data_IF_314607713547
#
_entry.id   IF_314607713547
#
_cell.length_a   1.000
_cell.length_b   1.000
_cell.length_c   1.000
_cell.angle_alpha   90.00
_cell.angle_beta   90.00
_cell.angle_gamma   90.00
#
_symmetry.space_group_name_H-M   'P 1'
#
loop_
_entity.id
_entity.type
_entity.pdbx_description
1 polymer ?
#
# COMPACT_ATOMS: atom_id res chain seq x y z
N UNK A 1 49.28 51.29 -10.32
CA UNK A 1 48.61 51.13 -11.49
C UNK A 1 48.16 49.84 -11.50
N UNK A 2 47.51 49.44 -10.41
CA UNK A 2 47.26 47.82 -10.56
C UNK A 2 45.69 47.07 -9.44
N UNK A 3 44.96 48.73 -9.64
CA UNK A 3 43.74 48.66 -8.48
C UNK A 3 42.88 49.72 -8.60
N UNK A 4 42.26 49.44 -9.81
CA UNK A 4 41.53 50.62 -10.11
C UNK A 4 40.68 50.62 -11.38
N UNK A 5 40.45 49.07 -11.76
CA UNK A 5 39.38 48.26 -12.55
C UNK A 5 38.83 46.65 -11.79
N UNK A 6 38.54 46.72 -10.59
CA UNK A 6 37.90 45.39 -10.09
C UNK A 6 36.52 45.53 -10.37
N UNK A 7 36.20 46.67 -9.74
CA UNK A 7 34.25 46.52 -9.66
C UNK A 7 33.54 47.79 -10.19
N UNK A 8 34.13 48.94 -10.61
CA UNK A 8 33.66 49.92 -11.75
C UNK A 8 33.40 49.15 -12.91
N UNK A 9 33.99 48.38 -13.43
CA UNK A 9 33.90 47.96 -14.75
C UNK A 9 32.94 46.82 -15.35
N UNK A 10 32.30 46.07 -13.58
CA UNK A 10 31.46 45.06 -14.04
C UNK A 10 30.30 45.72 -13.95
N UNK A 11 30.05 46.81 -12.82
CA UNK A 11 29.07 48.22 -12.73
C UNK A 11 28.62 48.37 -14.07
N UNK A 12 29.36 48.97 -14.73
CA UNK A 12 29.62 49.85 -16.03
C UNK A 12 28.72 48.60 -17.17
N UNK A 13 29.05 47.61 -17.25
CA UNK A 13 29.06 46.71 -18.14
C UNK A 13 27.52 46.42 -17.89
N UNK A 14 27.27 45.92 -16.78
CA UNK A 14 25.81 45.13 -16.33
C UNK A 14 24.56 46.59 -16.32
N UNK A 15 25.12 48.08 -16.28
CA UNK A 15 24.38 49.07 -16.58
C UNK A 15 24.30 49.17 -17.94
N UNK A 16 24.97 49.02 -18.61
CA UNK A 16 24.14 49.50 -20.34
C UNK A 16 24.08 48.12 -20.61
N UNK A 17 24.05 46.63 -20.36
CA UNK A 17 23.05 45.39 -20.92
C UNK A 17 22.13 45.43 -20.04
N UNK A 18 21.51 46.11 -18.94
CA UNK A 18 20.47 46.67 -18.71
C UNK A 18 19.95 47.63 -18.89
N UNK A 19 20.49 48.25 -19.18
CA UNK A 19 19.78 49.42 -20.15
C UNK A 19 19.52 49.57 -21.23
N UNK A 20 20.28 48.69 -22.41
CA UNK A 20 19.71 48.10 -23.65
C UNK A 20 18.27 47.02 -23.39
N UNK A 21 18.38 46.04 -22.43
CA UNK A 21 17.62 45.49 -22.05
C UNK A 21 16.00 46.25 -21.79
N UNK A 22 16.25 47.33 -20.78
CA UNK A 22 15.18 48.14 -20.32
C UNK A 22 14.74 48.81 -22.00
N UNK A 23 15.54 49.27 -22.84
CA UNK A 23 14.56 50.29 -23.81
C UNK A 23 14.17 49.06 -24.72
N UNK A 24 14.62 47.87 -24.71
CA UNK A 24 13.75 46.83 -25.95
C UNK A 24 12.40 46.77 -25.13
N UNK A 25 12.36 46.67 -23.68
CA UNK A 25 11.24 46.03 -22.79
C UNK A 25 10.11 47.57 -22.79
N UNK A 26 10.96 48.89 -22.92
CA UNK A 26 10.01 49.86 -22.51
C UNK A 26 9.35 50.50 -23.84
N UNK A 27 10.27 50.26 -24.87
CA UNK A 27 9.77 51.10 -26.25
C UNK A 27 9.74 49.60 -27.46
N UNK A 28 9.39 48.57 -27.62
CA UNK A 28 8.95 47.69 -28.75
C UNK A 28 8.79 47.81 -29.94
N UNK A 29 8.00 49.04 -29.87
CA UNK A 29 7.56 49.63 -31.30
C UNK A 29 8.42 50.33 -31.91
N UNK A 30 9.64 50.98 -31.24
CA UNK A 30 11.03 52.18 -31.63
C UNK A 30 11.43 51.22 -32.38
N UNK A 31 11.89 49.96 -31.64
CA UNK A 31 13.40 48.85 -32.19
C UNK A 31 12.57 48.71 -33.70
N UNK A 32 11.65 48.26 -34.14
CA UNK A 32 10.84 47.82 -35.10
C UNK A 32 10.76 49.27 -36.41
N UNK A 33 10.95 50.40 -35.76
CA UNK A 33 11.09 51.43 -36.87
C UNK A 33 12.68 51.86 -37.18
N UNK A 34 13.40 51.70 -36.11
CA UNK A 34 15.29 51.43 -36.76
C UNK A 34 15.50 50.40 -37.77
N UNK A 35 14.80 49.08 -36.99
CA UNK A 35 15.12 47.88 -38.34
C UNK A 35 14.31 48.15 -39.76
N UNK A 36 13.19 48.91 -39.62
CA UNK A 36 12.34 49.15 -40.59
C UNK A 36 13.33 49.88 -41.66
N UNK A 37 14.32 50.68 -41.15
CA UNK A 37 15.35 51.57 -42.04
C UNK A 37 16.18 51.19 -42.48
N UNK A 38 16.74 49.84 -42.36
CA UNK A 38 17.82 48.95 -43.17
C UNK A 38 17.12 47.94 -43.99
N UNK A 39 17.07 49.06 -45.73
CA UNK A 39 16.66 48.07 -46.51
C UNK A 39 18.38 47.78 -47.00
N UNK A 40 18.24 46.16 -46.92
CA UNK A 40 19.51 45.96 -47.29
C UNK A 40 19.24 45.57 -48.91
N UNK A 41 19.63 46.20 -49.45
CA UNK A 41 19.81 46.11 -51.44
C UNK A 41 20.88 44.73 -51.35
N UNK A 42 20.43 43.52 -51.35
CA UNK A 42 21.70 42.72 -52.24
C UNK A 42 20.60 41.66 -52.33
N UNK A 43 20.72 40.69 -53.97
CA UNK A 43 19.84 39.90 -54.01
C UNK A 43 20.40 38.22 -53.37
N UNK A 44 20.00 37.49 -53.66
CA UNK A 44 20.07 35.73 -53.60
C UNK A 44 19.99 35.66 -51.82
N UNK A 45 18.51 34.96 -51.60
CA UNK A 45 18.30 33.61 -51.17
C UNK A 45 16.92 33.42 -51.13
N UNK A 46 15.76 33.47 -51.70
CA UNK A 46 14.67 33.10 -51.67
C UNK A 46 14.84 31.80 -52.70
N UNK A 47 15.80 30.82 -51.58
CA UNK A 47 15.85 29.55 -51.93
C UNK A 47 14.81 28.71 -51.33
N UNK A 48 14.31 27.26 -52.26
CA UNK A 48 13.25 26.42 -51.45
C UNK A 48 13.87 26.22 -49.74
N UNK A 49 14.98 25.81 -49.55
CA UNK A 49 15.59 25.69 -48.18
C UNK A 49 15.39 26.87 -47.11
N UNK A 50 14.99 28.45 -47.30
CA UNK A 50 14.96 29.28 -46.67
C UNK A 50 12.90 29.14 -46.35
N UNK A 51 12.66 28.29 -47.02
CA UNK A 51 11.02 28.34 -47.18
C UNK A 51 10.79 26.97 -46.43
N UNK A 52 11.59 25.51 -46.64
CA UNK A 52 11.88 24.81 -45.69
C UNK A 52 12.33 25.05 -44.53
N UNK A 53 13.43 25.83 -44.16
CA UNK A 53 13.58 26.22 -42.77
C UNK A 53 12.43 27.13 -42.32
N UNK A 54 12.00 27.74 -42.83
CA UNK A 54 10.99 28.48 -41.70
C UNK A 54 9.21 27.72 -41.69
N UNK A 55 9.14 27.13 -42.81
CA UNK A 55 8.18 25.86 -42.53
C UNK A 55 8.66 24.98 -41.15
N UNK A 56 9.60 24.45 -41.02
CA UNK A 56 10.45 24.01 -39.83
C UNK A 56 9.84 24.57 -38.94
N UNK A 57 10.67 25.97 -38.73
CA UNK A 57 10.75 26.93 -37.28
C UNK A 57 9.00 27.38 -37.10
N UNK A 58 8.10 27.24 -38.34
CA UNK A 58 7.09 27.29 -37.81
C UNK A 58 6.05 26.18 -37.26
N UNK A 59 6.39 24.99 -37.37
CA UNK A 59 5.89 23.97 -36.74
C UNK A 59 6.66 23.04 -34.90
N UNK A 60 7.97 24.38 -34.57
CA UNK A 60 8.20 24.22 -33.49
C UNK A 60 7.53 24.78 -32.58
N UNK A 61 6.73 24.27 -31.96
CA UNK A 61 5.84 23.96 -31.02
C UNK A 61 7.04 24.26 -29.72
N UNK A 62 6.72 24.71 -29.13
CA UNK A 62 7.86 24.27 -27.17
C UNK A 62 6.99 23.09 -26.82
N UNK A 63 8.07 22.29 -26.65
CA UNK A 63 8.02 20.98 -25.31
C UNK A 63 6.90 21.36 -24.77
N UNK A 64 6.37 20.08 -25.11
CA UNK A 64 4.69 19.76 -23.93
C UNK A 64 5.10 19.06 -23.24
N UNK A 65 5.30 18.90 -21.41
CA UNK A 65 5.26 18.18 -20.31
C UNK A 65 4.14 18.85 -19.41
N UNK A 66 3.58 17.18 -19.20
CA UNK A 66 2.43 17.13 -18.48
C UNK A 66 2.63 15.81 -17.51
N UNK A 67 2.28 16.50 -15.89
CA UNK A 67 2.97 15.95 -15.02
C UNK A 67 1.89 15.76 -14.04
N UNK A 68 1.62 14.26 -13.87
CA UNK A 68 0.31 14.03 -12.61
C UNK A 68 0.86 13.50 -11.13
N UNK A 69 0.46 14.32 -9.90
CA UNK A 69 0.63 14.53 -8.83
C UNK A 69 0.05 13.00 -8.62
N UNK A 70 1.00 12.21 -7.33
CA UNK A 70 0.83 10.86 -6.81
C UNK A 70 0.68 11.31 -5.18
N UNK A 71 -0.54 10.11 -4.52
CA UNK A 71 -0.33 10.20 -3.20
C UNK A 71 0.61 8.90 -2.98
N UNK A 72 0.91 8.17 -2.21
CA UNK A 72 2.03 7.22 -1.33
C UNK A 72 1.21 7.12 -0.45
N UNK A 73 0.90 5.43 0.35
CA UNK A 73 1.36 5.35 1.03
C UNK A 73 2.63 4.74 1.86
N UNK A 74 3.00 5.10 3.04
CA UNK A 74 4.02 4.53 3.58
C UNK A 74 4.21 3.14 3.65
N UNK A 75 5.54 2.67 3.07
CA UNK A 75 5.76 1.62 2.29
C UNK A 75 5.47 1.20 1.24
N UNK A 76 4.90 1.91 0.09
CA UNK A 76 4.52 2.08 -1.43
C UNK A 76 5.93 2.35 -2.15
N UNK A 77 6.14 2.43 -3.13
CA UNK A 77 7.54 2.66 -4.02
C UNK A 77 6.89 3.41 -5.26
N UNK A 78 7.14 4.34 -6.08
CA UNK A 78 6.85 4.65 -7.07
C UNK A 78 8.55 4.89 -7.77
N UNK A 79 8.34 4.76 -9.51
CA UNK A 79 9.46 5.67 -10.34
C UNK A 79 9.04 6.75 -10.69
N UNK A 80 10.18 8.23 -10.71
CA UNK A 80 9.64 9.53 -11.37
C UNK A 80 9.21 9.12 -12.95
N UNK A 81 9.59 8.28 -13.64
CA UNK A 81 8.77 8.39 -14.93
C UNK A 81 7.24 8.30 -14.88
N UNK A 82 6.22 7.29 -14.11
CA UNK A 82 5.48 7.10 -14.08
C UNK A 82 4.52 8.03 -13.29
N UNK A 83 5.52 9.30 -12.93
CA UNK A 83 4.69 11.02 -12.43
C UNK A 83 4.33 11.73 -14.74
N UNK A 84 4.41 11.23 -15.41
CA UNK A 84 4.81 12.16 -16.23
C UNK A 84 3.95 11.38 -17.55
N UNK A 85 2.51 12.14 -17.90
CA UNK A 85 1.28 11.39 -18.50
C UNK A 85 1.92 12.01 -19.83
N UNK A 86 2.98 13.14 -19.88
CA UNK A 86 2.55 13.44 -21.75
C UNK A 86 4.19 13.91 -21.86
N UNK A 87 4.91 13.64 -22.28
CA UNK A 87 6.54 14.14 -23.06
C UNK A 87 6.27 14.02 -24.51
N UNK A 88 6.38 15.68 -25.23
CA UNK A 88 6.52 15.47 -26.78
C UNK A 88 6.97 16.86 -27.44
N UNK A 89 7.48 17.11 -28.25
CA UNK A 89 8.36 18.07 -28.91
C UNK A 89 7.76 17.94 -30.33
N UNK A 90 7.31 18.83 -31.23
CA UNK A 90 7.09 18.66 -32.55
C UNK A 90 6.33 17.53 -33.14
N UNK A 91 6.93 16.73 -33.44
CA UNK A 91 6.59 15.42 -34.22
C UNK A 91 6.99 14.47 -33.41
N UNK A 92 7.63 14.17 -32.40
CA UNK A 92 8.59 13.41 -31.63
C UNK A 92 7.61 13.28 -30.24
N UNK A 93 6.80 11.81 -30.47
CA UNK A 93 6.26 11.75 -29.04
C UNK A 93 7.05 10.82 -28.63
N UNK A 94 6.91 10.90 -27.40
CA UNK A 94 7.15 9.97 -26.58
C UNK A 94 8.85 10.15 -25.74
N UNK A 95 9.32 11.46 -24.84
CA UNK A 95 10.52 12.03 -24.46
C UNK A 95 10.72 11.93 -23.31
N UNK A 96 10.21 10.60 -22.28
CA UNK A 96 9.87 10.54 -21.19
C UNK A 96 11.12 10.60 -20.39
N UNK A 97 12.31 9.68 -21.92
CA UNK A 97 13.62 9.14 -21.17
C UNK A 97 15.02 10.65 -20.88
N UNK A 98 14.21 11.76 -22.06
CA UNK A 98 14.83 12.68 -22.15
C UNK A 98 14.84 13.77 -20.92
N UNK A 99 13.82 13.37 -20.10
CA UNK A 99 13.07 14.46 -18.91
C UNK A 99 13.93 14.43 -17.44
N UNK A 100 14.75 15.17 -17.28
CA UNK A 100 15.24 15.54 -16.18
C UNK A 100 14.40 16.10 -15.06
N UNK A 101 15.03 15.06 -14.43
CA UNK A 101 14.09 15.47 -12.65
C UNK A 101 15.01 15.62 -11.01
N UNK A 102 14.73 16.97 -10.65
CA UNK A 102 15.67 17.16 -9.47
C UNK A 102 14.67 17.40 -8.34
N UNK A 103 15.28 17.03 -7.52
CA UNK A 103 14.69 17.10 -5.92
C UNK A 103 14.38 18.34 -5.68
N UNK A 104 13.72 18.65 -4.48
CA UNK A 104 13.70 20.06 -3.84
C UNK A 104 15.15 20.45 -3.10
N UNK A 105 16.27 19.72 -2.94
CA UNK A 105 17.41 20.66 -2.84
C UNK A 105 18.05 20.77 -4.11
N UNK A 106 17.76 20.37 -5.33
CA UNK A 106 18.40 20.86 -6.50
C UNK A 106 19.06 19.80 -6.86
N UNK A 107 19.35 18.20 -6.28
CA UNK A 107 19.63 17.39 -7.04
C UNK A 107 19.03 16.68 -8.26
N UNK A 108 20.15 16.42 -9.25
CA UNK A 108 19.10 15.68 -10.27
C UNK A 108 19.75 14.37 -9.91
N UNK A 109 18.55 13.65 -10.60
CA UNK A 109 17.88 12.44 -10.75
C UNK A 109 17.36 11.92 -11.66
N UNK A 110 17.76 10.22 -12.34
CA UNK A 110 16.63 9.53 -13.59
C UNK A 110 15.82 9.22 -13.20
N UNK A 111 15.05 8.70 -14.53
CA UNK A 111 13.81 8.48 -14.62
C UNK A 111 13.32 7.33 -13.48
N UNK A 112 14.85 6.63 -13.54
CA UNK A 112 14.61 5.11 -12.66
C UNK A 112 14.55 5.32 -11.25
N UNK A 113 14.55 6.52 -10.68
CA UNK A 113 14.58 6.90 -9.53
C UNK A 113 13.53 6.75 -8.74
N UNK A 114 13.82 5.73 -7.84
CA UNK A 114 12.47 4.76 -6.69
C UNK A 114 12.73 5.82 -5.64
N UNK A 115 11.26 6.03 -5.28
CA UNK A 115 11.09 6.64 -4.01
C UNK A 115 10.58 6.22 -3.43
N UNK A 116 10.67 5.97 -2.49
CA UNK A 116 9.98 5.04 -1.00
C UNK A 116 9.54 6.31 -0.24
N UNK A 117 7.93 5.52 0.06
CA UNK A 117 7.09 6.63 1.23
C UNK A 117 8.05 6.19 2.36
N UNK A 118 8.99 6.75 2.97
CA UNK A 118 9.72 6.11 4.16
C UNK A 118 9.05 6.90 5.33
N UNK A 119 8.80 7.89 5.44
CA UNK A 119 8.36 9.03 6.07
C UNK A 119 6.74 9.63 5.22
N UNK A 120 6.19 10.25 6.34
CA UNK A 120 4.92 11.35 5.91
C UNK A 120 5.20 12.75 5.37
N UNK A 121 4.83 12.56 4.66
CA UNK A 121 5.30 14.44 4.18
C UNK A 121 5.03 14.66 2.55
N UNK A 122 5.27 16.15 2.24
CA UNK A 122 5.10 16.38 1.05
C UNK A 122 6.04 16.55 -0.02
N UNK A 123 6.67 15.47 -1.11
CA UNK A 123 7.90 15.66 -1.84
C UNK A 123 7.61 16.21 -3.37
N UNK A 124 8.42 17.49 -3.58
CA UNK A 124 8.25 18.58 -4.09
C UNK A 124 9.31 18.26 -5.66
N UNK A 125 8.86 17.73 -6.58
CA UNK A 125 9.42 17.34 -7.93
C UNK A 125 9.58 18.34 -9.04
N UNK A 126 10.74 18.57 -9.64
CA UNK A 126 10.76 19.36 -10.77
C UNK A 126 11.18 18.64 -12.24
N UNK A 127 10.60 18.34 -13.09
CA UNK A 127 10.80 17.92 -14.29
C UNK A 127 11.06 19.06 -15.75
N UNK A 128 12.41 18.66 -16.10
CA UNK A 128 13.00 19.51 -16.74
C UNK A 128 13.06 19.18 -18.48
N UNK A 129 12.17 19.36 -19.51
CA UNK A 129 12.59 18.96 -20.87
C UNK A 129 12.71 20.02 -21.58
N UNK A 130 14.21 19.50 -21.94
CA UNK A 130 14.82 20.30 -23.38
C UNK A 130 14.75 19.52 -24.17
N UNK A 131 14.62 20.38 -25.49
CA UNK A 131 14.29 20.28 -27.04
C UNK A 131 14.78 20.28 -27.29
N UNK A 132 15.31 19.65 -28.72
CA UNK A 132 16.17 19.44 -29.78
C UNK A 132 16.55 21.26 -29.80
N UNK A 133 16.05 22.07 -29.82
CA UNK A 133 16.11 23.71 -29.67
C UNK A 133 16.60 24.45 -28.48
N UNK A 134 17.43 23.62 -27.52
CA UNK A 134 17.76 24.28 -26.22
C UNK A 134 16.90 25.05 -25.89
N UNK A 135 15.26 25.04 -26.24
CA UNK A 135 14.04 25.58 -25.61
C UNK A 135 13.71 24.20 -24.49
N UNK A 136 13.40 25.10 -23.13
CA UNK A 136 13.14 24.33 -22.10
C UNK A 136 11.84 24.67 -21.31
N UNK A 137 11.01 23.48 -21.11
CA UNK A 137 9.80 23.32 -20.56
C UNK A 137 10.19 22.52 -19.16
N UNK A 138 9.63 23.46 -18.19
CA UNK A 138 9.68 23.08 -16.58
C UNK A 138 8.67 22.88 -16.34
N UNK A 139 8.21 21.69 -15.30
CA UNK A 139 6.67 21.45 -14.63
C UNK A 139 7.11 20.71 -12.99
N UNK A 140 6.42 21.37 -12.06
CA UNK A 140 6.45 20.94 -10.87
C UNK A 140 5.27 20.36 -10.56
N UNK A 141 5.84 18.61 -9.92
CA UNK A 141 5.05 17.73 -9.39
C UNK A 141 5.07 17.71 -7.91
N UNK A 142 4.23 17.30 -7.16
CA UNK A 142 4.24 16.92 -6.05
C UNK A 142 3.88 14.72 -5.88
N UNK A 143 4.61 14.30 -5.04
CA UNK A 143 4.27 12.74 -4.22
C UNK A 143 4.00 13.76 -2.43
N UNK A 144 2.78 13.25 -2.81
CA UNK A 144 2.30 13.07 -1.15
C UNK A 144 1.94 11.90 -0.13
N UNK A 145 3.58 11.83 0.54
CA UNK A 145 3.76 10.27 1.32
C UNK A 145 2.57 10.64 2.48
N UNK A 146 1.10 9.99 2.40
CA UNK A 146 0.52 9.99 3.79
C UNK A 146 0.95 8.96 4.45
N UNK A 147 1.27 8.95 6.15
CA UNK A 147 0.73 8.22 7.14
C UNK A 147 -0.94 7.34 6.88
N UNK A 148 -0.79 5.94 7.30
CA UNK A 148 -1.91 5.10 6.68
C UNK A 148 -2.98 5.94 8.04
N UNK A 149 -3.87 6.66 7.32
CA UNK A 149 -5.06 7.21 8.18
C UNK A 149 -5.68 6.19 8.79
N UNK A 150 -5.28 6.36 10.24
CA UNK A 150 -6.30 5.56 10.99
C UNK A 150 -8.12 6.31 11.24
N UNK A 151 -8.86 5.45 10.13
CA UNK A 151 -10.44 5.39 10.04
C UNK A 151 -10.70 7.14 10.68
N UNK A 152 -11.53 7.39 9.85
CA UNK A 152 -12.21 9.06 9.75
C UNK A 152 -13.33 9.06 10.91
N UNK A 153 -13.07 7.77 11.61
CA UNK A 153 -14.92 7.97 12.19
C UNK A 153 -14.13 7.77 13.84
N UNK A 154 -12.65 8.01 13.88
CA UNK A 154 -12.11 7.52 15.51
C UNK A 154 -12.52 9.39 15.85
N UNK A 155 -12.98 8.78 17.16
CA UNK A 155 -13.38 9.81 18.13
C UNK A 155 -12.57 10.05 19.12
N UNK A 156 -12.09 9.49 19.72
CA UNK A 156 -11.34 9.51 21.11
C UNK A 156 -10.90 8.14 21.36
N UNK A 157 -9.04 8.53 21.98
CA UNK A 157 -8.18 7.08 22.37
C UNK A 157 -8.93 7.41 23.86
N UNK A 158 -9.36 5.97 23.79
CA UNK A 158 -9.74 5.29 25.30
C UNK A 158 -8.57 4.69 26.35
N UNK A 159 -7.82 3.80 25.67
CA UNK A 159 -6.92 3.29 26.59
C UNK A 159 -5.47 3.15 25.77
N UNK A 160 -4.14 3.00 25.77
CA UNK A 160 -3.15 2.77 25.47
C UNK A 160 -2.11 2.12 26.55
N UNK A 161 -1.74 0.71 25.67
CA UNK A 161 -0.28 -0.31 26.76
C UNK A 161 0.53 -0.57 26.23
N UNK A 162 1.53 -0.40 27.09
CA UNK A 162 2.71 -1.37 26.23
C UNK A 162 2.86 -2.65 26.39
N UNK A 163 3.65 -3.20 25.25
CA UNK A 163 2.88 -4.63 24.98
C UNK A 163 4.73 -5.30 24.54
N UNK A 164 5.55 -4.15 24.05
CA UNK A 164 6.97 -4.49 23.77
C UNK A 164 7.44 -5.39 25.25
N UNK A 165 8.52 -6.07 24.90
CA UNK A 165 9.25 -6.67 25.19
C UNK A 165 10.49 -5.64 26.11
N UNK A 166 11.11 -6.18 26.79
CA UNK A 166 12.42 -4.75 27.45
C UNK A 166 12.83 -4.26 26.33
N UNK A 167 12.78 -3.17 26.16
CA UNK A 167 13.81 -1.57 25.19
C UNK A 167 12.96 -2.29 23.49
N UNK A 168 11.89 -3.07 23.57
CA UNK A 168 10.85 -2.94 22.19
C UNK A 168 9.97 -1.88 21.85
N UNK A 169 9.75 -1.43 20.70
CA UNK A 169 8.42 -0.06 20.58
C UNK A 169 7.48 -0.44 20.30
N UNK A 170 6.56 -1.64 21.34
CA UNK A 170 5.05 -2.04 20.98
C UNK A 170 3.97 -1.46 22.10
N UNK A 171 3.29 -1.16 20.99
CA UNK A 171 1.79 0.07 22.02
C UNK A 171 0.47 -0.90 21.51
N UNK A 172 -0.55 -1.23 22.24
CA UNK A 172 -1.83 -1.15 22.06
C UNK A 172 -2.37 -0.09 22.37
N UNK A 173 -3.81 0.18 21.18
CA UNK A 173 -3.80 1.19 21.63
C UNK A 173 -5.72 0.90 21.16
N UNK A 174 -6.44 1.54 22.01
CA UNK A 174 -7.68 1.40 22.04
C UNK A 174 -8.60 2.71 21.75
N UNK A 175 -9.39 2.61 20.39
CA UNK A 175 -10.11 3.60 19.99
C UNK A 175 -11.71 3.68 20.34
N UNK A 176 -12.33 4.97 20.30
CA UNK A 176 -14.05 4.38 20.26
C UNK A 176 -13.86 5.42 19.21
N UNK A 177 -14.89 5.20 18.25
CA UNK A 177 -15.39 5.63 17.15
C UNK A 177 -16.89 6.01 17.17
N UNK A 178 -17.51 6.91 16.06
CA UNK A 178 -18.35 7.77 16.02
C UNK A 178 -19.78 6.73 16.40
N UNK A 179 -19.70 5.75 16.01
CA UNK A 179 -20.45 4.84 16.28
C UNK A 179 -20.74 4.06 17.65
N UNK A 180 -19.97 4.28 18.12
CA UNK A 180 -19.48 4.16 19.46
C UNK A 180 -18.83 2.67 19.72
N UNK A 181 -18.64 2.11 18.87
CA UNK A 181 -17.63 1.19 18.68
C UNK A 181 -16.01 1.30 18.76
N UNK A 182 -15.36 0.20 19.00
CA UNK A 182 -13.78 0.12 19.45
C UNK A 182 -13.51 -0.57 18.29
N UNK A 183 -11.87 0.38 18.22
CA UNK A 183 -10.86 0.10 17.25
C UNK A 183 -10.02 -0.75 17.98
N UNK A 184 -9.39 -1.66 18.29
CA UNK A 184 -7.40 -2.01 19.21
C UNK A 184 -6.92 -1.70 17.63
N UNK A 185 -5.78 -1.08 17.81
CA UNK A 185 -4.44 -0.48 17.04
C UNK A 185 -3.19 -1.58 17.73
N UNK A 186 -2.77 -2.00 17.56
CA UNK A 186 -1.25 -2.89 17.96
C UNK A 186 -0.45 -2.14 16.98
N UNK A 187 0.46 -1.19 17.27
CA UNK A 187 1.42 -0.39 16.44
C UNK A 187 2.84 -0.46 17.17
N UNK A 188 4.09 -0.15 16.14
CA UNK A 188 5.06 0.00 16.45
C UNK A 188 5.91 -1.29 16.01
N UNK A 189 7.12 -1.27 16.81
CA UNK A 189 7.98 -2.92 15.81
C UNK A 189 8.80 -2.73 17.35
N UNK A 190 9.14 -4.69 17.36
CA UNK A 190 9.24 -5.22 17.86
C UNK A 190 8.79 -6.64 18.94
N UNK A 191 9.41 -7.13 19.23
CA UNK A 191 8.39 -8.40 19.73
C UNK A 191 7.70 -8.19 21.47
N UNK A 192 6.20 -8.77 21.26
CA UNK A 192 5.53 -8.59 22.50
C UNK A 192 5.62 -9.51 23.62
N UNK A 193 5.38 -9.09 24.65
CA UNK A 193 5.14 -9.52 25.82
C UNK A 193 4.36 -11.08 25.55
N UNK A 194 4.56 -12.42 26.30
CA UNK A 194 3.94 -13.79 26.19
C UNK A 194 2.12 -13.48 26.72
N UNK A 195 1.35 -12.95 25.90
CA UNK A 195 0.28 -13.11 26.34
C UNK A 195 -0.85 -14.20 25.71
N UNK A 196 -2.11 -14.38 26.78
CA UNK A 196 -2.90 -14.89 26.45
C UNK A 196 -4.34 -14.65 26.65
N UNK A 197 -5.09 -15.59 26.60
CA UNK A 197 -6.66 -14.77 27.22
C UNK A 197 -6.74 -14.10 28.21
N UNK A 198 -6.06 -14.34 29.13
CA UNK A 198 -6.24 -14.00 30.71
C UNK A 198 -5.65 -12.42 30.75
N UNK A 199 -4.46 -12.30 30.31
CA UNK A 199 -3.48 -11.16 29.98
C UNK A 199 -3.57 -10.22 29.01
N UNK A 200 -4.23 -10.68 28.14
CA UNK A 200 -4.54 -9.48 26.83
C UNK A 200 -4.99 -8.24 27.66
N UNK A 201 -4.38 -7.35 27.46
CA UNK A 201 -4.93 -5.69 28.45
C UNK A 201 -6.51 -5.43 28.07
N UNK A 202 -7.13 -5.82 26.90
CA UNK A 202 -8.28 -5.32 26.23
C UNK A 202 -9.14 -6.81 26.75
N UNK A 203 -9.09 -7.55 27.82
CA UNK A 203 -10.12 -8.76 28.06
C UNK A 203 -11.48 -8.07 28.48
N UNK A 204 -11.46 -7.11 29.16
CA UNK A 204 -12.51 -6.49 30.01
C UNK A 204 -13.69 -5.96 28.97
N UNK A 205 -13.35 -5.41 27.59
CA UNK A 205 -13.36 -4.85 26.83
C UNK A 205 -14.07 -5.18 25.28
N UNK A 206 -13.52 -6.85 25.24
CA UNK A 206 -13.17 -7.52 24.10
C UNK A 206 -14.32 -8.05 23.41
N UNK A 207 -15.54 -8.20 23.80
CA UNK A 207 -17.00 -8.11 23.03
C UNK A 207 -17.28 -6.78 22.56
N UNK A 208 -16.63 -5.78 22.55
CA UNK A 208 -16.88 -4.58 21.52
C UNK A 208 -16.17 -3.99 21.26
N UNK A 209 -14.89 -4.94 20.94
CA UNK A 209 -13.88 -5.07 19.37
C UNK A 209 -14.26 -5.24 18.32
N UNK A 210 -15.07 -3.93 17.79
CA UNK A 210 -15.44 -4.47 16.11
C UNK A 210 -13.91 -4.93 14.66
N UNK A 211 -13.30 -4.05 15.07
CA UNK A 211 -11.64 -3.77 14.23
C UNK A 211 -10.34 -4.42 15.50
N UNK A 212 -9.68 -4.45 14.41
CA UNK A 212 -8.32 -4.74 15.33
C UNK A 212 -7.37 -4.45 13.87
N UNK A 213 -6.54 -3.58 14.11
CA UNK A 213 -5.12 -3.37 13.36
C UNK A 213 -3.97 -3.90 13.97
N UNK A 214 -3.14 -4.58 13.15
CA UNK A 214 -1.51 -5.02 13.83
C UNK A 214 -0.80 -4.39 12.80
N UNK A 215 0.18 -3.79 13.40
CA UNK A 215 1.04 -2.93 12.38
C UNK A 215 2.26 -4.21 12.23
N UNK A 216 3.11 -3.96 10.86
CA UNK A 216 4.05 -4.50 9.68
C UNK A 216 5.32 -5.23 11.06
N UNK A 217 5.72 -4.22 11.84
CA UNK A 217 6.56 -4.64 12.33
C UNK A 217 6.65 -5.32 13.88
N UNK A 218 5.37 -5.78 14.19
CA UNK A 218 4.70 -6.54 15.06
C UNK A 218 4.96 -8.06 15.10
N UNK A 219 6.10 -8.14 16.01
CA UNK A 219 6.88 -9.93 16.49
C UNK A 219 6.32 -10.71 17.43
N UNK A 220 5.47 -11.84 17.17
CA UNK A 220 5.39 -13.05 18.24
C UNK A 220 5.38 -13.99 17.53
N UNK A 221 5.68 -15.10 18.58
CA UNK A 221 5.79 -16.87 18.57
C UNK A 221 4.46 -17.08 18.73
N UNK A 222 3.41 -16.40 19.06
CA UNK A 222 2.13 -16.99 19.64
C UNK A 222 0.80 -16.29 20.05
N UNK A 223 0.29 -16.15 19.14
CA UNK A 223 -1.59 -15.38 19.36
C UNK A 223 -2.45 -15.98 20.30
N UNK A 224 -2.02 -17.05 20.91
CA UNK A 224 -2.92 -17.81 21.64
C UNK A 224 -4.33 -16.69 22.28
N UNK A 225 -5.33 -17.04 22.20
CA UNK A 225 -6.12 -16.48 23.01
C UNK A 225 -6.57 -14.67 22.78
N UNK A 226 -5.88 -14.57 21.87
CA UNK A 226 -5.67 -12.67 22.02
C UNK A 226 -6.90 -12.23 21.55
N UNK A 227 -7.91 -12.83 20.87
CA UNK A 227 -9.30 -12.42 20.59
C UNK A 227 -10.24 -13.05 21.26
N UNK A 228 -9.90 -13.93 21.75
CA UNK A 228 -10.96 -14.89 22.66
C UNK A 228 -12.16 -14.13 23.14
N UNK A 229 -13.71 -14.50 22.27
CA UNK A 229 -14.68 -14.55 22.66
C UNK A 229 -14.69 -12.90 22.17
N UNK A 230 -14.25 -12.14 21.26
CA UNK A 230 -14.41 -10.81 20.60
C UNK A 230 -15.37 -10.86 19.81
N UNK A 231 -16.64 -11.09 20.41
CA UNK A 231 -17.55 -11.58 19.54
C UNK A 231 -18.30 -10.42 18.89
N UNK A 232 -17.77 -9.11 18.65
CA UNK A 232 -18.55 -8.09 17.93
C UNK A 232 -16.98 -7.34 16.48
N UNK A 233 -16.00 -8.64 16.44
CA UNK A 233 -15.11 -8.32 15.82
C UNK A 233 -15.51 -9.11 14.11
N UNK A 234 -15.51 -7.81 13.01
CA UNK A 234 -16.07 -8.20 11.98
C UNK A 234 -15.50 -9.01 10.84
N UNK A 235 -13.55 -8.44 11.04
CA UNK A 235 -12.93 -9.01 10.36
C UNK A 235 -11.73 -9.55 11.42
N UNK A 236 -10.72 -10.33 10.22
CA UNK A 236 -9.47 -10.56 11.08
C UNK A 236 -8.48 -9.92 10.30
N UNK A 237 -7.82 -9.30 11.98
CA UNK A 237 -6.75 -8.73 11.87
C UNK A 237 -5.64 -9.30 10.91
N UNK A 238 -4.78 -8.56 10.39
CA UNK A 238 -3.32 -9.21 10.05
C UNK A 238 -2.53 -9.58 11.25
N UNK A 239 -2.33 -11.14 10.96
CA UNK A 239 -1.27 -11.99 11.47
C UNK A 239 0.40 -12.07 11.76
N UNK A 240 0.64 -11.76 13.02
CA UNK A 240 2.20 -11.32 12.26
C UNK A 240 2.72 -12.93 11.58
N UNK A 241 3.75 -12.56 10.23
CA UNK A 241 4.27 -13.54 9.64
C UNK A 241 5.48 -14.79 10.84
N UNK A 242 5.95 -14.22 11.74
CA UNK A 242 6.30 -14.61 13.01
C UNK A 242 5.64 -15.84 14.35
N UNK A 243 3.99 -15.35 13.88
CA UNK A 243 3.06 -16.54 14.92
C UNK A 243 3.20 -17.66 14.15
N UNK A 244 3.41 -18.51 14.95
CA UNK A 244 3.41 -19.76 14.71
C UNK A 244 2.13 -20.58 15.58
N UNK A 245 1.39 -20.07 16.59
CA UNK A 245 0.42 -20.54 17.44
C UNK A 245 -0.45 -19.68 17.26
N UNK A 246 -1.71 -20.49 17.47
CA UNK A 246 -2.95 -19.28 16.77
C UNK A 246 -3.96 -20.53 18.23
N UNK A 247 -4.18 -20.85 19.40
CA UNK A 247 -4.70 -21.51 19.92
C UNK A 247 -5.64 -20.87 20.18
N UNK A 248 -7.27 -21.03 20.05
CA UNK A 248 -8.35 -20.42 20.59
C UNK A 248 -7.82 -18.57 20.29
N UNK A 249 -7.09 -18.37 19.11
CA UNK A 249 -7.12 -17.28 19.15
C UNK A 249 -8.23 -16.25 18.41
N UNK A 250 -9.23 -16.57 17.91
CA UNK A 250 -10.70 -16.13 17.27
C UNK A 250 -12.12 -16.72 17.83
N UNK A 251 -11.96 -18.14 19.06
CA UNK A 251 -13.01 -18.31 20.24
C UNK A 251 -14.08 -17.62 20.46
N UNK A 252 -15.13 -18.02 19.84
CA UNK A 252 -16.42 -17.49 19.89
C UNK A 252 -16.69 -15.88 19.24
N UNK A 253 -15.98 -15.97 18.18
CA UNK A 253 -15.78 -14.23 17.27
C UNK A 253 -17.49 -14.26 16.32
N UNK A 254 -18.45 -14.22 16.79
CA UNK A 254 -19.86 -14.62 16.21
C UNK A 254 -20.21 -13.36 15.14
N UNK A 255 -19.32 -12.84 15.18
CA UNK A 255 -19.64 -11.88 13.86
C UNK A 255 -18.56 -11.68 12.39
N UNK A 256 -17.47 -13.20 12.68
CA UNK A 256 -16.87 -13.34 11.50
C UNK A 256 -17.67 -14.01 10.39
N UNK A 257 -17.26 -13.40 9.23
CA UNK A 257 -17.84 -14.49 8.16
C UNK A 257 -16.73 -15.01 7.31
N UNK A 258 -15.71 -14.90 7.51
CA UNK A 258 -14.57 -15.30 6.96
C UNK A 258 -13.18 -15.88 7.48
N UNK A 259 -13.10 -17.25 7.13
CA UNK A 259 -11.66 -17.44 7.88
C UNK A 259 -10.64 -17.64 6.88
N UNK A 260 -9.08 -16.97 7.71
CA UNK A 260 -7.98 -16.81 7.38
C UNK A 260 -6.93 -17.91 8.15
N UNK A 261 -6.17 -18.75 7.58
CA UNK A 261 -5.04 -19.44 8.31
C UNK A 261 -3.68 -19.33 7.90
N UNK A 262 -2.79 -18.73 8.18
CA UNK A 262 -1.37 -18.04 7.51
C UNK A 262 -0.63 -19.33 7.18
N UNK A 263 0.16 -19.05 6.41
CA UNK A 263 0.51 -20.46 6.05
C UNK A 263 1.50 -20.91 6.95
N UNK A 264 2.33 -20.02 7.56
CA UNK A 264 3.47 -20.52 8.87
C UNK A 264 2.66 -21.42 10.15
N UNK A 265 1.43 -20.86 9.92
CA UNK A 265 0.91 -21.74 11.31
C UNK A 265 1.21 -23.21 11.64
N UNK A 266 1.43 -23.62 12.85
CA UNK A 266 1.50 -24.64 13.65
C UNK A 266 0.46 -25.16 14.39
N UNK A 267 -0.27 -24.36 14.82
CA UNK A 267 -1.43 -24.73 16.05
C UNK A 267 -1.90 -24.09 15.71
N UNK A 268 -3.27 -23.84 15.53
CA UNK A 268 -4.62 -23.59 15.01
C UNK A 268 -5.81 -24.09 15.98
N UNK A 269 -5.33 -24.98 17.43
CA UNK A 269 -6.34 -25.89 17.44
C UNK A 269 -7.69 -24.55 18.17
N UNK A 270 -8.95 -24.88 18.07
CA UNK A 270 -10.10 -24.04 18.32
C UNK A 270 -9.56 -22.59 17.99
N UNK A 271 -8.84 -22.50 17.08
CA UNK A 271 -8.69 -20.88 16.33
C UNK A 271 -9.96 -20.62 16.19
N UNK A 272 -10.96 -21.07 15.65
CA UNK A 272 -12.42 -20.25 15.26
C UNK A 272 -13.34 -21.37 15.86
N UNK A 273 -13.13 -22.04 17.14
CA UNK A 273 -14.48 -22.48 18.04
C UNK A 273 -15.65 -21.75 18.30
N UNK A 274 -16.44 -22.15 17.74
CA UNK A 274 -17.78 -21.23 18.13
C UNK A 274 -18.17 -19.89 17.56
N UNK A 275 -17.50 -19.81 16.39
CA UNK A 275 -17.87 -18.79 15.42
C UNK A 275 -18.86 -18.85 14.55
N UNK A 276 -19.82 -19.06 14.55
CA UNK A 276 -21.46 -19.53 14.54
C UNK A 276 -21.82 -19.10 13.30
N UNK A 277 -21.12 -17.46 12.86
CA UNK A 277 -21.71 -16.97 11.85
C UNK A 277 -20.68 -17.08 10.34
N UNK A 278 -19.57 -17.45 11.13
CA UNK A 278 -18.60 -18.30 9.65
C UNK A 278 -19.26 -19.16 8.75
N UNK A 279 -19.01 -18.34 7.44
CA UNK A 279 -19.66 -18.85 6.36
C UNK A 279 -18.47 -19.36 5.16
N UNK A 280 -17.48 -19.15 5.18
CA UNK A 280 -16.57 -19.22 4.62
C UNK A 280 -15.22 -19.33 5.11
N UNK A 281 -14.27 -20.50 4.94
CA UNK A 281 -12.49 -20.80 5.69
C UNK A 281 -11.92 -20.91 4.54
N UNK A 282 -10.49 -20.54 4.94
CA UNK A 282 -9.77 -21.16 3.66
C UNK A 282 -8.93 -21.79 3.68
N UNK A 283 -8.16 -22.46 2.89
CA UNK A 283 -7.18 -24.09 3.12
C UNK A 283 -6.62 -23.64 3.95
N UNK A 284 -6.21 -25.51 4.52
CA UNK A 284 -5.53 -25.55 6.24
C UNK A 284 -4.08 -25.94 5.46
N UNK A 285 -3.39 -25.25 5.79
CA UNK A 285 -1.80 -24.84 5.37
C UNK A 285 -1.09 -26.32 5.58
N UNK A 286 -0.03 -26.41 4.94
CA UNK A 286 1.11 -27.53 4.85
C UNK A 286 1.99 -27.81 6.37
N UNK A 287 2.13 -26.29 6.31
CA UNK A 287 3.09 -26.20 7.74
C UNK A 287 1.85 -26.81 9.40
N UNK A 288 0.53 -26.69 9.41
CA UNK A 288 -0.36 -27.07 10.60
C UNK A 288 0.13 -28.41 10.79
N UNK A 289 0.29 -28.84 12.55
CA UNK A 289 0.37 -29.95 12.64
C UNK A 289 -0.75 -30.62 13.90
N UNK A 290 -1.38 -29.41 14.22
CA UNK A 290 -2.45 -29.70 15.29
C UNK A 290 -3.70 -28.46 14.84
N UNK A 291 -4.58 -29.06 14.11
CA UNK A 291 -5.92 -28.32 14.18
C UNK A 291 -7.47 -28.41 14.97
N UNK A 292 -7.20 -29.50 15.90
CA UNK A 292 -8.09 -29.71 17.09
C UNK A 292 -8.83 -28.85 16.95
N UNK A 293 -10.27 -29.09 17.36
CA UNK A 293 -11.66 -28.46 17.43
C UNK A 293 -11.89 -27.02 16.59
N UNK A 294 -10.80 -26.74 15.61
CA UNK A 294 -10.81 -25.53 14.94
C UNK A 294 -11.75 -25.06 14.38
N UNK A 295 -12.77 -26.26 13.58
CA UNK A 295 -14.16 -25.40 12.98
C UNK A 295 -14.84 -25.65 14.00
N UNK A 296 -15.27 -26.38 15.36
CA UNK A 296 -16.05 -26.90 15.94
C UNK A 296 -17.24 -25.59 16.22
N UNK A 297 -18.25 -26.06 15.81
CA UNK A 297 -19.42 -25.12 16.15
C UNK A 297 -19.70 -24.32 15.30
N UNK A 298 -19.13 -24.59 14.07
CA UNK A 298 -19.05 -23.52 12.95
C UNK A 298 -20.34 -24.05 11.87
N UNK A 299 -21.18 -23.51 12.05
CA UNK A 299 -23.00 -24.12 11.65
C UNK A 299 -23.09 -23.36 10.29
N UNK A 300 -22.91 -22.36 10.01
CA UNK A 300 -22.81 -22.11 8.86
C UNK A 300 -21.53 -21.75 7.42
N UNK A 301 -20.81 -22.80 7.70
CA UNK A 301 -19.91 -22.96 6.97
C UNK A 301 -19.66 -23.89 5.76
N UNK A 302 -19.77 -23.12 4.89
CA UNK A 302 -19.89 -23.77 3.58
C UNK A 302 -18.85 -23.61 2.45
N UNK A 303 -19.02 -24.02 1.25
CA UNK A 303 -18.31 -24.02 0.36
C UNK A 303 -17.13 -25.10 0.13
N UNK A 304 -15.79 -25.02 0.11
CA UNK A 304 -14.68 -25.67 0.07
C UNK A 304 -13.68 -25.37 0.71
N UNK A 305 -12.85 -26.34 1.64
CA UNK A 305 -11.62 -26.23 2.66
C UNK A 305 -10.71 -27.19 1.60
N UNK A 306 -9.57 -26.77 1.00
CA UNK A 306 -8.74 -27.68 0.52
C UNK A 306 -7.52 -27.93 2.10
N UNK A 307 -7.28 -29.29 2.04
CA UNK A 307 -6.34 -29.41 3.15
C UNK A 307 -4.67 -29.46 2.00
N UNK A 308 -3.98 -28.76 2.51
CA UNK A 308 -2.86 -28.68 2.31
C UNK A 308 -1.65 -29.56 2.98
N UNK A 309 -2.32 -29.92 4.18
CA UNK A 309 -1.22 -30.45 4.97
C UNK A 309 -2.07 -31.55 5.28
N UNK A 310 -1.28 -32.63 6.12
CA UNK A 310 -2.01 -33.72 6.86
C UNK A 310 -1.90 -33.37 8.49
N UNK A 311 -2.44 -32.96 9.52
CA UNK A 311 -2.19 -32.41 10.87
C UNK A 311 -2.27 -34.07 11.25
N UNK A 312 -1.40 -33.80 12.36
CA UNK A 312 -1.47 -35.31 13.20
C UNK A 312 -2.62 -35.75 13.97
N UNK A 313 -2.38 -33.90 14.99
CA UNK A 313 -3.85 -33.75 15.47
C UNK A 313 -4.99 -32.95 15.12
N UNK A 314 -6.51 -33.52 14.78
CA UNK A 314 -7.56 -33.12 13.88
C UNK A 314 -8.69 -33.37 14.58
N UNK A 315 -8.87 -33.72 15.75
CA UNK A 315 -9.80 -34.66 16.83
C UNK A 315 -10.61 -33.44 16.79
N UNK A 316 -12.50 -33.38 15.98
CA UNK A 316 -12.86 -32.60 16.84
C UNK A 316 -12.98 -31.09 15.64
N UNK A 317 -12.16 -31.35 14.70
CA UNK A 317 -11.46 -30.38 13.92
C UNK A 317 -13.14 -29.56 13.23
N UNK A 318 -14.02 -30.73 12.15
CA UNK A 318 -15.10 -30.21 11.74
C UNK A 318 -16.53 -30.41 12.78
N UNK A 319 -16.63 -30.69 14.04
CA UNK A 319 -17.61 -31.31 14.98
C UNK A 319 -18.72 -30.00 15.07
N UNK A 320 -19.84 -30.46 14.99
CA UNK A 320 -21.11 -29.49 14.64
C UNK A 320 -20.93 -28.46 13.59
N UNK A 321 -20.29 -28.67 12.37
CA UNK A 321 -19.78 -27.63 11.47
C UNK A 321 -20.74 -28.00 10.25
N UNK A 322 -20.84 -26.84 9.62
CA UNK A 322 -22.16 -27.17 8.78
C UNK A 322 -23.30 -27.54 8.47
N UNK A 323 -24.12 -27.29 9.88
CA UNK A 323 -25.12 -27.51 10.55
C UNK A 323 -26.50 -27.04 9.98
N UNK A 324 -26.27 -25.51 9.83
CA UNK A 324 -27.10 -24.66 9.37
C UNK A 324 -26.70 -24.30 7.86
N UNK A 325 -26.35 -24.74 7.19
CA UNK A 325 -25.89 -24.37 5.51
C UNK A 325 -27.25 -24.40 4.75
N UNK A 326 -28.63 -24.51 4.93
CA UNK A 326 -29.51 -24.89 4.42
C UNK A 326 -29.36 -26.12 3.01
N UNK A 327 -29.47 -25.77 2.04
CA UNK A 327 -29.09 -26.59 0.54
C UNK A 327 -27.18 -26.72 0.39
N UNK A 328 -26.81 -26.02 0.71
CA UNK A 328 -25.45 -25.81 0.51
C UNK A 328 -24.68 -26.94 1.22
N UNK A 329 -23.14 -27.47 1.23
CA UNK A 329 -22.51 -28.49 2.13
C UNK A 329 -21.13 -27.89 2.11
N UNK A 330 -20.06 -28.67 3.07
CA UNK A 330 -18.95 -28.28 3.25
C UNK A 330 -18.14 -28.80 2.25
N UNK A 331 -17.14 -28.93 1.30
CA UNK A 331 -16.53 -29.85 0.88
C UNK A 331 -15.48 -30.03 1.31
N UNK A 332 -14.62 -30.72 1.58
CA UNK A 332 -13.24 -31.01 2.37
C UNK A 332 -12.61 -31.47 1.01
N UNK A 333 -11.19 -30.91 0.38
CA UNK A 333 -10.71 -31.47 -0.80
C UNK A 333 -9.07 -31.69 -0.37
N UNK A 334 -9.27 -32.59 -1.03
CA UNK A 334 -7.32 -33.28 -0.79
C UNK A 334 -6.94 -33.52 -2.46
N UNK A 335 -5.80 -33.25 -2.37
CA UNK A 335 -5.26 -33.26 -3.49
C UNK A 335 -4.40 -34.98 -4.20
N UNK A 336 -3.97 -35.31 -2.67
CA UNK A 336 -3.11 -36.73 -2.46
C UNK A 336 -3.73 -37.47 -1.71
N UNK A 337 -3.58 -38.84 -1.84
CA UNK A 337 -4.36 -40.33 -1.14
C UNK A 337 -4.04 -39.54 0.68
N UNK A 338 -3.22 -39.39 0.76
CA UNK A 338 -2.73 -39.33 2.39
C UNK A 338 -3.71 -38.51 2.71
N UNK A 339 -4.00 -37.10 2.56
CA UNK A 339 -4.41 -36.26 2.58
C UNK A 339 -6.03 -36.77 2.82
N UNK A 340 -6.32 -37.46 1.65
CA UNK A 340 -7.70 -37.33 1.32
C UNK A 340 -8.13 -38.72 2.73
N UNK A 341 -7.12 -39.34 3.18
CA UNK A 341 -7.43 -40.53 4.23
C UNK A 341 -7.45 -39.39 5.81
N UNK A 342 -6.52 -38.19 5.96
CA UNK A 342 -7.12 -37.51 6.62
C UNK A 342 -8.54 -36.96 6.70
N UNK A 343 -8.72 -36.02 5.44
CA UNK A 343 -10.00 -35.64 5.45
C UNK A 343 -10.93 -36.41 5.81
N UNK A 344 -11.12 -37.87 5.37
CA UNK A 344 -12.06 -38.91 5.49
C UNK A 344 -12.18 -39.23 7.01
N UNK A 345 -11.26 -39.14 7.77
CA UNK A 345 -11.55 -39.25 9.15
C UNK A 345 -11.80 -38.27 9.87
N UNK A 346 -11.01 -37.07 9.68
CA UNK A 346 -12.33 -35.95 10.33
C UNK A 346 -14.12 -35.62 9.43
N UNK A 347 -13.69 -35.85 8.32
CA UNK A 347 -15.52 -35.99 8.22
C UNK A 347 -15.97 -36.85 9.17
N UNK A 348 -15.72 -38.61 9.21
CA UNK A 348 -16.17 -39.47 9.81
C UNK A 348 -16.53 -39.03 10.91
N UNK A 349 -15.91 -38.69 11.82
CA UNK A 349 -15.58 -38.27 13.30
C UNK A 349 -17.08 -36.93 13.63
N UNK A 350 -16.57 -35.99 12.59
CA UNK A 350 -18.01 -34.78 12.62
C UNK A 350 -19.36 -35.38 12.39
N UNK A 351 -19.53 -36.39 11.38
CA UNK A 351 -21.04 -36.99 10.82
C UNK A 351 -21.42 -38.00 11.95
N UNK A 352 -20.38 -38.85 13.07
CA UNK A 352 -20.64 -40.13 14.05
C UNK A 352 -21.61 -39.25 15.10
N UNK A 353 -21.16 -37.90 15.24
CA UNK A 353 -22.00 -37.33 16.51
C UNK A 353 -23.33 -36.90 16.43
N UNK A 354 -23.74 -37.64 15.66
CA UNK A 354 -25.85 -37.62 15.27
C UNK A 354 -25.84 -36.55 14.75
N UNK A 355 -25.55 -35.62 14.07
CA UNK A 355 -25.14 -33.92 14.07
C UNK A 355 -25.77 -34.10 12.63
N UNK A 356 -27.09 -32.85 12.12
CA UNK A 356 -27.24 -32.61 10.93
C UNK A 356 -26.00 -31.95 9.91
N UNK A 357 -24.10 -32.36 10.28
CA UNK A 357 -23.40 -31.99 9.28
C UNK A 357 -23.49 -32.17 7.82
N UNK A 358 -23.50 -31.17 6.87
CA UNK A 358 -23.33 -31.29 5.45
C UNK A 358 -22.40 -31.09 4.83
N UNK A 359 -21.29 -31.99 5.25
CA UNK A 359 -20.10 -32.42 4.96
C UNK A 359 -20.02 -33.07 3.93
N UNK A 360 -19.11 -33.32 2.91
CA UNK A 360 -18.41 -34.44 2.09
C UNK A 360 -16.79 -34.02 2.42
N UNK A 361 -16.31 -35.26 1.35
CA UNK A 361 -14.67 -35.43 0.69
C UNK A 361 -14.87 -35.42 -1.01
N UNK A 362 -14.36 -34.85 -1.48
CA UNK A 362 -13.70 -34.75 -2.36
C UNK A 362 -11.90 -35.24 -2.54
N UNK A 363 -12.15 -36.54 -3.17
CA UNK A 363 -10.73 -36.43 -4.03
C UNK A 363 -10.75 -35.60 -5.27
N UNK A 364 -9.50 -34.50 -5.44
CA UNK A 364 -9.14 -34.84 -6.84
C UNK A 364 -8.47 -36.08 -7.53
#
# INVERSE_FOLDING_TARGET
MRQLFGEHGRMAAAAVIAGIFAAILLYPEGILKVLGGFSVTSGAADTSETREILQKLSKKGSPKLAVENKVLEIGDSLFLQDMITEASHGTSSDLREQVKYYLEDGTEVNGSYEISGDKPGVIKIRFVLTGEDYMETCKSGYIQIQSRKADPQITALIEEWEMGEEGEDVRARLYKKEDETLLLSLEGKGRVKPLNQDTVPWKDVRETIEVCRIEEGIETACMDGWFYQCRSLKEIPRMPETAESFRFTFKGCNQLRAAGIPDGAKDIEGMYEDCGNLELAGPIPSSVRNCRNTFKNCGKLKGSIALLGCPAQYEGCFLQTATNVGDCCLQLVADREDKAAAAEAMYKEAVNDNSSCRIFVRKM
#
